data_IF_025192233342
#
_entry.id   IF_025192233342
#
_cell.length_a   1.000
_cell.length_b   1.000
_cell.length_c   1.000
_cell.angle_alpha   90.00
_cell.angle_beta   90.00
_cell.angle_gamma   90.00
#
_symmetry.space_group_name_H-M   'P 1'
#
loop_
_entity.id
_entity.type
_entity.pdbx_description
1 polymer ?
#
# COMPACT_ATOMS: atom_id res chain seq x y z
N UNK A 1 -8.12 6.26 -22.72
CA UNK A 1 -7.60 6.95 -21.23
C UNK A 1 -7.79 7.91 -20.66
N UNK A 2 -8.70 7.90 -19.70
CA UNK A 2 -8.55 9.21 -18.88
C UNK A 2 -8.02 9.66 -18.32
N UNK A 3 -7.78 10.99 -17.87
CA UNK A 3 -6.18 11.56 -17.77
C UNK A 3 -5.98 11.32 -15.89
N UNK A 4 -6.81 11.12 -15.28
CA UNK A 4 -6.90 10.56 -14.00
C UNK A 4 -6.18 9.30 -13.53
N UNK A 5 -6.50 8.44 -14.91
CA UNK A 5 -5.83 6.82 -14.52
C UNK A 5 -4.46 7.15 -14.69
N UNK A 6 -3.90 7.65 -16.19
CA UNK A 6 -2.08 7.71 -16.04
C UNK A 6 -1.76 8.57 -15.27
N UNK A 7 -2.37 9.54 -14.70
CA UNK A 7 -1.94 10.41 -13.61
C UNK A 7 -1.81 9.44 -12.22
N UNK A 8 -2.77 8.92 -12.41
CA UNK A 8 -3.00 8.06 -11.42
C UNK A 8 -2.03 6.72 -11.18
N UNK A 9 -1.39 5.82 -12.42
CA UNK A 9 -0.58 5.03 -12.19
C UNK A 9 1.07 5.65 -12.18
N UNK A 10 1.15 6.64 -12.34
CA UNK A 10 2.15 7.70 -11.81
C UNK A 10 2.30 7.48 -10.46
N UNK A 11 1.44 7.84 -9.63
CA UNK A 11 1.17 7.75 -8.16
C UNK A 11 1.99 6.43 -7.59
N UNK A 12 1.08 5.65 -8.37
CA UNK A 12 1.10 3.90 -7.88
C UNK A 12 2.39 3.72 -8.19
N UNK A 13 3.09 4.20 -9.16
CA UNK A 13 4.35 3.65 -9.39
C UNK A 13 5.31 4.46 -8.41
N UNK A 14 5.47 5.64 -7.50
CA UNK A 14 5.81 6.02 -7.12
C UNK A 14 6.15 5.86 -5.75
N UNK A 15 4.73 5.20 -5.13
CA UNK A 15 4.62 4.03 -4.52
C UNK A 15 4.60 2.99 -3.68
N UNK A 16 3.95 2.00 -5.19
CA UNK A 16 4.13 0.66 -5.09
C UNK A 16 5.91 0.11 -5.60
N UNK A 17 6.06 0.98 -6.51
CA UNK A 17 7.44 0.78 -7.12
C UNK A 17 7.43 0.21 -8.98
N UNK A 18 8.08 0.55 -9.64
CA UNK A 18 8.14 0.17 -11.04
C UNK A 18 7.77 -1.39 -11.49
N UNK A 19 8.72 -2.04 -10.33
CA UNK A 19 8.64 -3.43 -10.84
C UNK A 19 7.06 -4.17 -10.46
N UNK A 20 6.58 -3.84 -9.24
CA UNK A 20 5.62 -3.92 -8.89
C UNK A 20 4.04 -3.77 -9.41
N UNK A 21 4.54 -2.72 -10.39
CA UNK A 21 3.11 -2.29 -11.25
C UNK A 21 3.23 -2.30 -12.57
N UNK A 22 4.45 -2.82 -12.90
CA UNK A 22 5.21 -3.62 -14.23
C UNK A 22 4.04 -5.32 -14.52
N UNK A 23 4.42 -5.58 -13.09
CA UNK A 23 4.22 -7.23 -12.80
C UNK A 23 2.38 -7.38 -13.03
N UNK A 24 1.94 -5.95 -12.25
CA UNK A 24 0.38 -6.01 -12.06
C UNK A 24 -0.35 -6.01 -13.45
N UNK A 25 0.86 -4.54 -14.47
CA UNK A 25 -0.28 -4.14 -15.68
C UNK A 25 -0.17 -5.61 -17.09
N UNK A 26 1.72 -6.01 -16.79
CA UNK A 26 1.44 -6.91 -17.77
C UNK A 26 1.32 -8.03 -17.54
N UNK A 27 0.46 -8.66 -15.96
CA UNK A 27 -0.08 -9.80 -16.31
C UNK A 27 -2.27 -9.81 -15.97
N UNK A 28 -2.18 -8.49 -16.65
CA UNK A 28 -3.54 -7.98 -16.57
C UNK A 28 -4.29 -8.88 -17.76
N UNK A 29 -5.47 -9.24 -17.43
CA UNK A 29 -6.15 -10.12 -18.60
C UNK A 29 -7.42 -9.23 -18.79
N UNK A 30 -8.16 -10.00 -19.66
CA UNK A 30 -9.37 -9.40 -19.87
C UNK A 30 -9.99 -9.03 -18.93
N UNK A 31 -10.25 -10.35 -18.13
CA UNK A 31 -10.97 -10.04 -16.90
C UNK A 31 -10.54 -8.97 -15.36
N UNK A 32 -9.50 -9.09 -15.29
CA UNK A 32 -8.58 -8.07 -14.43
C UNK A 32 -8.11 -6.12 -14.73
N UNK A 33 -8.16 -6.64 -15.87
CA UNK A 33 -7.44 -5.22 -16.47
C UNK A 33 -8.57 -4.02 -16.30
N UNK A 34 -10.15 -3.98 -16.15
CA UNK A 34 -11.15 -2.98 -15.58
C UNK A 34 -10.98 -2.72 -13.99
N UNK A 35 -10.23 -3.84 -13.27
CA UNK A 35 -10.10 -3.23 -12.25
C UNK A 35 -8.60 -2.38 -12.04
N UNK A 36 -7.58 -3.10 -12.75
CA UNK A 36 -6.63 -1.82 -12.89
C UNK A 36 -6.49 -0.79 -13.21
N UNK A 37 -7.59 -0.73 -14.16
CA UNK A 37 -8.25 1.04 -14.72
C UNK A 37 -8.49 1.60 -12.83
N UNK A 38 -9.86 0.96 -12.50
CA UNK A 38 -10.82 1.57 -11.98
C UNK A 38 -9.68 1.65 -10.33
N UNK A 39 -8.76 0.96 -10.05
CA UNK A 39 -7.64 1.31 -8.68
C UNK A 39 -6.85 2.57 -9.51
N UNK A 40 -6.31 2.77 -10.65
CA UNK A 40 -5.77 3.59 -10.89
C UNK A 40 -6.21 5.04 -11.41
N UNK A 41 -7.56 5.20 -11.43
CA UNK A 41 -8.41 6.37 -11.49
C UNK A 41 -8.75 6.73 -10.25
N UNK A 42 -9.40 5.91 -9.31
CA UNK A 42 -9.53 5.70 -7.92
C UNK A 42 -9.24 6.15 -6.97
N UNK A 43 -8.31 5.02 -6.55
CA UNK A 43 -7.51 5.11 -5.42
C UNK A 43 -6.34 5.85 -5.92
N UNK A 44 -5.35 5.95 -6.81
CA UNK A 44 -3.72 6.65 -6.82
C UNK A 44 -3.69 7.83 -7.93
N UNK A 45 -4.74 7.60 -9.02
CA UNK A 45 -5.42 9.25 -9.10
C UNK A 45 -6.50 10.25 -8.75
N UNK A 46 -7.14 9.63 -7.71
CA UNK A 46 -8.27 10.29 -6.93
C UNK A 46 -7.84 10.15 -5.18
N UNK A 47 -8.33 9.54 -4.97
CA UNK A 47 -7.53 9.63 -3.21
C UNK A 47 -6.50 10.15 -2.12
N UNK A 48 -5.34 9.21 -3.33
CA UNK A 48 -3.91 9.58 -3.05
C UNK A 48 -3.13 10.98 -3.64
N UNK A 49 -4.16 11.73 -4.49
CA UNK A 49 -3.86 12.82 -5.15
C UNK A 49 -4.08 14.10 -4.57
N UNK A 50 -4.93 14.13 -3.04
CA UNK A 50 -5.78 15.12 -2.49
C UNK A 50 -5.07 16.10 -1.69
N UNK A 51 -3.90 15.87 -1.86
CA UNK A 51 -3.11 16.61 -0.74
C UNK A 51 -3.24 17.54 0.59
N UNK A 52 -4.27 16.85 1.34
CA UNK A 52 -4.29 17.42 2.45
C UNK A 52 -3.28 16.64 3.55
N UNK A 53 -3.61 15.18 3.14
CA UNK A 53 -2.02 14.11 4.08
C UNK A 53 -1.05 13.76 3.55
N UNK A 54 -0.21 13.91 3.76
CA UNK A 54 1.37 14.07 3.27
C UNK A 54 0.99 12.29 3.13
N UNK A 55 2.14 11.81 2.00
CA UNK A 55 1.82 10.27 1.66
C UNK A 55 2.26 9.54 2.61
N UNK A 56 3.00 9.90 3.42
CA UNK A 56 3.37 9.23 4.78
C UNK A 56 2.46 8.96 5.64
N UNK A 57 1.78 9.85 5.66
CA UNK A 57 0.55 9.81 6.75
C UNK A 57 -0.66 8.59 6.21
N UNK A 58 -0.59 9.19 4.84
CA UNK A 58 -1.79 8.09 4.02
C UNK A 58 -1.59 6.28 3.86
N UNK A 59 0.28 6.30 4.25
CA UNK A 59 1.00 4.71 4.13
C UNK A 59 0.17 4.20 5.18
N UNK A 60 0.64 4.69 6.44
CA UNK A 60 0.14 4.46 7.92
C UNK A 60 -1.05 4.46 8.17
N UNK A 61 -2.21 5.01 7.63
CA UNK A 61 -3.47 4.78 7.10
C UNK A 61 -3.52 3.75 6.65
N UNK A 62 -3.55 3.44 5.42
CA UNK A 62 -3.78 2.34 4.39
C UNK A 62 -3.03 0.88 5.59
N UNK A 63 -1.58 0.65 5.67
CA UNK A 63 -1.16 -0.34 6.71
C UNK A 63 -2.15 -0.65 8.01
N UNK A 64 -2.65 0.09 8.92
CA UNK A 64 -3.29 0.41 9.73
C UNK A 64 -4.73 -0.64 9.40
N UNK A 65 -5.43 0.18 8.30
CA UNK A 65 -6.51 -0.51 7.60
C UNK A 65 -6.27 -2.49 7.49
N UNK A 66 -5.17 -2.55 6.70
CA UNK A 66 -4.83 -3.60 5.89
C UNK A 66 -4.48 -4.89 7.24
N UNK A 67 -4.16 -4.01 8.44
CA UNK A 67 -4.12 -4.94 9.48
C UNK A 67 -5.49 -5.01 10.27
N UNK A 68 -6.24 -4.45 10.17
CA UNK A 68 -7.80 -4.29 10.85
C UNK A 68 -8.89 -5.17 9.82
N UNK A 69 -8.07 -5.34 8.68
CA UNK A 69 -9.01 -6.09 7.35
C UNK A 69 -8.39 -7.39 7.44
N UNK A 70 -7.31 -8.11 8.03
CA UNK A 70 -6.42 -8.91 8.09
C UNK A 70 -6.12 -9.19 6.68
N UNK A 71 -5.62 -8.61 6.03
CA UNK A 71 -5.01 -8.53 5.06
C UNK A 71 -3.17 -8.32 4.48
N UNK A 72 -2.89 -9.56 4.78
CA UNK A 72 -1.01 -9.63 5.24
C UNK A 72 -0.54 -9.40 3.42
N UNK A 73 -1.05 -10.00 2.54
CA UNK A 73 -0.91 -10.15 1.28
C UNK A 73 -0.98 -8.59 0.61
N UNK A 74 -1.77 -7.97 0.93
CA UNK A 74 -1.80 -7.05 0.38
C UNK A 74 -0.92 -5.28 1.08
N UNK A 75 -1.09 -6.34 2.24
CA UNK A 75 -0.13 -4.82 3.63
C UNK A 75 1.16 -5.35 3.37
N UNK A 76 2.21 -6.50 2.79
CA UNK A 76 3.45 -6.08 1.99
C UNK A 76 3.58 -5.10 0.76
N UNK A 77 2.44 -5.13 -0.09
CA UNK A 77 2.75 -4.15 -1.16
C UNK A 77 2.74 -2.48 -0.31
N UNK A 78 1.95 -2.24 0.83
CA UNK A 78 1.77 -1.07 0.94
C UNK A 78 3.14 -1.03 2.24
N UNK A 79 3.53 -1.93 3.10
CA UNK A 79 5.00 -1.98 3.49
C UNK A 79 5.90 -1.51 2.91
N UNK A 80 6.20 -1.91 1.51
CA UNK A 80 6.82 -1.38 0.60
C UNK A 80 6.92 -0.15 0.12
N UNK A 81 5.61 0.44 -0.04
CA UNK A 81 5.64 1.58 -0.13
C UNK A 81 5.23 2.72 0.87
N UNK A 82 5.37 2.24 1.97
CA UNK A 82 5.03 3.61 3.36
C UNK A 82 6.46 3.90 3.34
N UNK A 83 7.67 2.62 3.35
CA UNK A 83 8.83 2.77 3.35
C UNK A 83 9.26 4.01 2.28
N UNK A 84 8.94 3.59 0.35
CA UNK A 84 9.27 4.79 -0.48
C UNK A 84 8.84 6.18 -0.14
N UNK A 85 7.48 6.08 0.63
CA UNK A 85 6.90 7.76 0.53
C UNK A 85 7.82 8.02 2.22
N UNK A 86 8.78 7.47 2.82
CA UNK A 86 9.71 7.85 3.55
C UNK A 86 9.34 7.65 4.70
N UNK A 87 8.50 6.57 5.42
CA UNK A 87 7.75 6.26 6.50
C UNK A 87 9.33 5.52 7.10
N UNK A 88 9.65 5.37 8.31
CA UNK A 88 10.86 4.76 8.91
C UNK A 88 10.18 3.50 9.21
N UNK A 89 11.19 2.32 9.74
CA UNK A 89 10.79 1.21 10.44
C UNK A 89 10.05 1.37 11.37
N UNK A 90 10.39 1.83 12.38
CA UNK A 90 9.86 2.45 14.07
C UNK A 90 8.88 2.92 13.80
N UNK A 91 7.86 3.76 12.88
CA UNK A 91 7.10 4.34 12.28
C UNK A 91 5.66 3.34 11.90
N UNK A 92 6.45 2.60 11.12
CA UNK A 92 5.59 1.18 10.74
C UNK A 92 5.15 0.52 11.70
N UNK A 93 6.42 0.22 12.73
CA UNK A 93 6.61 -0.62 13.97
C UNK A 93 5.45 -0.65 14.97
N UNK A 94 5.30 0.97 15.54
CA UNK A 94 4.60 2.06 15.95
C UNK A 94 2.93 1.64 15.51
N UNK A 95 2.40 1.95 14.18
CA UNK A 95 1.61 1.48 13.72
C UNK A 95 0.71 0.45 13.76
N UNK A 96 1.52 -0.77 13.51
CA UNK A 96 1.38 -2.11 13.55
C UNK A 96 1.04 -2.24 15.43
N UNK A 97 1.46 -2.28 16.64
CA UNK A 97 1.80 -1.78 17.75
C UNK A 97 -0.03 -1.23 18.23
N UNK A 98 -0.15 -0.20 17.61
CA UNK A 98 -0.96 0.27 17.95
C UNK A 98 -2.49 -0.26 17.34
N UNK A 99 -2.24 -0.97 16.49
CA UNK A 99 -3.54 -2.07 15.70
C UNK A 99 -3.73 -3.25 16.75
N UNK A 100 -2.42 -3.83 17.40
CA UNK A 100 -3.02 -4.73 18.66
C UNK A 100 -3.97 -4.48 19.95
N UNK A 101 -4.07 -3.26 19.87
CA UNK A 101 -5.11 -2.52 20.86
C UNK A 101 -6.48 -2.81 20.59
N UNK A 102 -6.76 -1.93 19.18
CA UNK A 102 -7.87 -2.10 18.57
C UNK A 102 -8.45 -3.13 17.33
N UNK A 103 -7.61 -3.72 16.60
CA UNK A 103 -7.86 -4.58 15.56
C UNK A 103 -7.46 -6.20 16.64
N UNK A 104 -6.67 -5.79 17.61
CA UNK A 104 -7.00 -7.41 18.53
C UNK A 104 -5.30 -7.96 18.05
N UNK A 105 -4.77 -8.43 18.91
CA UNK A 105 -2.94 -8.92 19.06
C UNK A 105 -2.88 -9.98 17.75
N UNK A 106 -4.05 -10.70 17.31
CA UNK A 106 -3.76 -12.04 16.14
C UNK A 106 -4.00 -10.95 14.99
N UNK A 107 -4.23 -10.15 14.70
CA UNK A 107 -4.49 -9.00 13.57
C UNK A 107 -2.86 -8.49 13.17
N UNK A 108 -2.15 -7.43 14.29
CA UNK A 108 -1.32 -7.43 14.97
C UNK A 108 -0.22 -8.57 14.28
N UNK A 109 0.20 -9.33 14.46
CA UNK A 109 0.74 -10.50 14.66
C UNK A 109 0.74 -10.98 13.19
N UNK A 110 0.07 -11.13 12.71
CA UNK A 110 -0.18 -11.44 11.21
C UNK A 110 0.71 -10.27 10.04
N UNK A 111 0.25 -9.22 10.60
CA UNK A 111 0.80 -8.17 9.97
C UNK A 111 2.12 -8.02 10.39
N UNK A 112 2.54 -7.81 11.31
CA UNK A 112 4.20 -7.71 11.72
C UNK A 112 5.06 -8.75 11.20
N UNK A 113 4.51 -10.10 10.80
CA UNK A 113 4.77 -11.30 10.05
C UNK A 113 5.23 -10.57 8.39
N UNK A 114 4.34 -10.01 7.77
CA UNK A 114 4.45 -9.59 6.60
C UNK A 114 5.06 -8.49 6.66
N UNK A 115 4.79 -7.76 7.53
CA UNK A 115 6.37 -6.49 7.06
C UNK A 115 7.82 -6.90 7.45
N UNK A 116 7.92 -7.92 8.49
CA UNK A 116 9.22 -7.87 8.35
C UNK A 116 9.95 -8.87 7.21
N UNK A 117 8.63 -9.67 6.79
CA UNK A 117 8.91 -10.46 5.27
C UNK A 117 10.11 -9.20 4.49
N UNK A 118 9.00 -8.09 3.95
CA UNK A 118 9.34 -7.05 3.13
C UNK A 118 10.71 -6.36 3.79
N UNK A 119 11.00 -6.06 5.00
CA UNK A 119 11.75 -4.92 5.76
C UNK A 119 13.33 -5.88 4.97
N UNK A 120 13.04 -6.90 5.67
CA UNK A 120 13.94 -8.27 5.40
C UNK A 120 14.37 -8.05 3.87
N UNK A 121 14.03 -8.04 3.06
CA UNK A 121 13.99 -7.97 1.59
C UNK A 121 14.87 -6.36 1.50
N UNK A 122 14.37 -5.76 1.89
CA UNK A 122 15.23 -4.26 2.04
C UNK A 122 16.56 -4.18 2.39
N UNK A 123 16.88 -4.89 3.58
CA UNK A 123 18.20 -4.51 4.02
C UNK A 123 19.67 -5.39 3.41
#
# INVERSE_FOLDING_TARGET
MNDNAKAGEQVRREVMGDAFVDRALNNATDFTQPLQEFVNQHAWGGVWTRGVLERKTRSLITLAALTALKCPQELKGHVRGALNNGCTVEEIREALLHCAVYAGVPAAIDAFRAAQEVIAEQA
#
